data_IF_798228175274
#
_entry.id   IF_798228175274
#
_cell.length_a   1.000
_cell.length_b   1.000
_cell.length_c   1.000
_cell.angle_alpha   90.00
_cell.angle_beta   90.00
_cell.angle_gamma   90.00
#
_symmetry.space_group_name_H-M   'P 1'
#
loop_
_entity.id
_entity.type
_entity.pdbx_description
1 polymer ?
#
# COMPACT_ATOMS: atom_id res chain seq x y z
N UNK A 1 5.06 -11.62 -6.02
CA UNK A 1 4.14 -12.50 -5.86
C UNK A 1 2.98 -11.59 -4.61
N UNK A 2 1.94 -11.40 -4.95
CA UNK A 2 1.33 -10.65 -4.28
C UNK A 2 0.21 -11.81 -3.27
N UNK A 3 0.53 -11.77 -2.04
CA UNK A 3 0.30 -12.40 -0.89
C UNK A 3 -0.79 -12.22 0.12
N UNK A 4 -1.78 -13.06 0.43
CA UNK A 4 -2.85 -13.03 1.17
C UNK A 4 -2.26 -13.07 2.58
N UNK A 5 -2.87 -11.81 3.77
CA UNK A 5 -2.32 -11.54 4.64
C UNK A 5 -2.53 -12.55 5.80
N UNK A 6 -3.67 -13.41 5.40
CA UNK A 6 -4.15 -14.73 6.10
C UNK A 6 -3.12 -15.56 5.68
N UNK A 7 -2.24 -15.43 5.05
CA UNK A 7 -1.70 -16.56 4.72
C UNK A 7 -0.12 -16.42 4.66
N UNK A 8 0.03 -14.85 4.62
CA UNK A 8 1.69 -15.18 5.07
C UNK A 8 1.49 -14.37 6.69
N UNK A 9 1.99 -14.74 7.81
CA UNK A 9 1.54 -14.80 8.85
C UNK A 9 2.91 -13.29 9.06
N UNK A 10 4.47 -13.25 8.59
CA UNK A 10 5.27 -12.56 8.67
C UNK A 10 5.83 -12.28 7.95
N UNK A 11 6.82 -10.71 8.16
CA UNK A 11 7.22 -10.64 6.85
C UNK A 11 9.07 -10.61 7.56
N UNK A 12 9.40 -10.97 6.40
CA UNK A 12 10.91 -11.00 6.76
C UNK A 12 11.49 -9.91 6.47
N UNK A 13 12.81 -9.74 7.34
CA UNK A 13 13.28 -8.19 7.76
C UNK A 13 13.34 -7.11 6.88
N UNK A 14 13.65 -7.91 5.99
CA UNK A 14 14.59 -6.97 4.65
C UNK A 14 13.53 -6.67 3.49
N UNK A 15 12.05 -7.23 3.27
CA UNK A 15 11.09 -6.89 2.95
C UNK A 15 10.62 -5.60 2.29
N UNK A 16 10.79 -5.19 1.18
CA UNK A 16 9.94 -4.09 0.75
C UNK A 16 8.53 -4.39 1.03
N UNK A 17 6.88 -4.08 1.60
CA UNK A 17 5.92 -4.07 1.09
C UNK A 17 4.27 -3.05 0.82
N UNK A 18 4.02 -3.90 -0.58
CA UNK A 18 2.80 -3.33 -0.63
C UNK A 18 1.61 -3.47 0.54
N UNK A 19 0.87 -2.43 1.06
CA UNK A 19 -0.25 -2.57 1.66
C UNK A 19 -1.67 -2.33 0.92
N UNK A 20 -2.45 -3.18 0.58
CA UNK A 20 -3.60 -2.55 0.00
C UNK A 20 -4.79 -2.91 0.78
N UNK A 21 -6.03 -1.98 0.55
CA UNK A 21 -6.94 -1.87 1.07
C UNK A 21 -8.44 -1.32 0.41
N UNK A 22 -9.25 -2.48 0.26
CA UNK A 22 -10.77 -1.33 0.44
C UNK A 22 -11.10 0.11 1.52
N UNK A 23 -11.71 0.82 1.12
CA UNK A 23 -12.37 1.66 1.64
C UNK A 23 -13.85 1.13 2.60
N UNK A 24 -13.77 0.94 4.10
CA UNK A 24 -14.88 0.70 5.05
C UNK A 24 -15.24 1.61 5.71
N UNK A 25 -16.38 2.28 5.92
CA UNK A 25 -16.65 3.59 6.70
C UNK A 25 -14.79 4.60 6.85
N UNK A 26 -14.87 4.83 5.69
CA UNK A 26 -13.46 5.27 5.79
C UNK A 26 -12.00 5.04 6.63
N UNK A 27 -12.29 3.86 6.70
CA UNK A 27 -10.99 3.01 6.91
C UNK A 27 -10.84 1.59 6.21
N UNK A 28 -9.24 1.21 6.17
CA UNK A 28 -8.95 -0.11 5.87
C UNK A 28 -9.66 -1.16 6.49
N UNK A 29 -9.47 -1.94 5.60
CA UNK A 29 -10.48 -3.40 6.13
C UNK A 29 -9.66 -4.28 7.52
N UNK A 30 -10.44 -4.77 8.43
CA UNK A 30 -10.42 -5.12 9.88
C UNK A 30 -9.37 -6.05 10.03
N UNK A 31 -9.33 -6.86 8.83
CA UNK A 31 -7.96 -7.76 9.30
C UNK A 31 -6.94 -7.24 8.51
N UNK A 32 -6.52 -6.10 7.87
CA UNK A 32 -5.28 -5.39 7.31
C UNK A 32 -5.07 -4.54 8.28
N UNK A 33 -5.95 -3.96 9.49
CA UNK A 33 -5.46 -3.33 10.69
C UNK A 33 -5.17 -4.20 11.76
N UNK A 34 -5.67 -5.31 12.08
CA UNK A 34 -4.91 -6.50 13.13
C UNK A 34 -3.91 -6.77 12.37
N UNK A 35 -3.53 -7.06 11.12
CA UNK A 35 -2.27 -7.34 10.37
C UNK A 35 -1.17 -6.23 10.85
N UNK A 36 -1.17 -5.44 11.05
CA UNK A 36 -0.67 -3.94 10.94
C UNK A 36 -0.56 -3.97 12.62
N UNK A 37 -1.58 -3.96 12.97
CA UNK A 37 -1.33 -4.63 14.86
C UNK A 37 -0.37 -5.14 15.15
N UNK A 38 -0.19 -6.69 14.89
CA UNK A 38 1.08 -7.80 15.40
C UNK A 38 1.89 -7.75 14.53
N UNK A 39 2.19 -6.87 13.67
CA UNK A 39 3.61 -6.72 12.98
C UNK A 39 4.70 -5.25 13.50
N UNK A 40 5.80 -5.49 13.60
CA UNK A 40 6.65 -4.89 13.45
C UNK A 40 6.81 -4.12 12.13
N UNK A 41 7.01 -3.39 12.22
CA UNK A 41 7.57 -1.82 10.88
C UNK A 41 8.46 -1.11 10.94
N UNK A 42 9.31 -1.33 12.01
CA UNK A 42 10.19 -0.44 12.73
C UNK A 42 11.12 -0.81 11.41
N UNK A 43 11.88 0.31 10.72
CA UNK A 43 12.66 0.45 9.57
C UNK A 43 12.19 -0.14 8.33
N UNK A 44 11.05 -0.77 8.13
CA UNK A 44 10.44 -1.04 6.96
C UNK A 44 10.52 -0.23 5.83
N UNK A 45 10.76 -0.64 4.49
CA UNK A 45 9.96 0.31 3.52
C UNK A 45 8.36 -0.29 3.28
N UNK A 46 7.54 0.62 2.87
CA UNK A 46 6.62 0.39 2.69
C UNK A 46 5.60 1.32 1.50
N UNK A 47 4.97 0.40 0.54
CA UNK A 47 3.90 1.59 -0.14
C UNK A 47 2.59 0.87 -0.10
N UNK A 48 1.53 2.09 -0.13
CA UNK A 48 0.25 1.74 0.37
C UNK A 48 -0.55 1.99 -0.68
N UNK A 49 -1.42 1.24 -1.06
CA UNK A 49 -2.34 1.77 -2.56
C UNK A 49 -3.75 1.25 -1.97
N UNK A 50 -4.73 2.07 -2.52
CA UNK A 50 -6.13 1.82 -2.23
C UNK A 50 -7.27 1.53 -2.72
N UNK A 51 -8.54 1.38 -3.03
CA UNK A 51 -9.24 1.70 -3.62
C UNK A 51 -10.64 1.80 -3.14
N UNK A 52 -11.58 2.61 -3.64
CA UNK A 52 -12.93 2.87 -2.73
C UNK A 52 -13.92 3.42 -3.81
N UNK A 53 -15.19 3.36 -3.52
CA UNK A 53 -16.14 4.00 -4.38
C UNK A 53 -16.08 5.36 -4.66
N UNK A 54 -15.79 5.99 -3.80
CA UNK A 54 -15.03 7.69 -3.81
C UNK A 54 -13.95 7.84 -4.27
N UNK A 55 -13.09 7.09 -4.29
CA UNK A 55 -11.86 7.02 -5.08
C UNK A 55 -10.93 8.29 -3.84
N UNK A 56 -11.28 8.79 -2.78
CA UNK A 56 -10.47 9.89 -1.91
C UNK A 56 -9.28 9.88 -1.04
N UNK A 57 -8.85 8.22 -1.04
CA UNK A 57 -7.97 7.47 -0.74
C UNK A 57 -8.12 7.27 1.15
N UNK A 58 -9.09 7.80 2.23
CA UNK A 58 -9.31 7.82 3.31
C UNK A 58 -8.63 6.36 4.22
N UNK A 59 -9.07 5.68 3.36
CA UNK A 59 -8.40 4.26 3.45
C UNK A 59 -7.27 4.56 3.99
N UNK A 60 -6.43 4.85 2.88
CA UNK A 60 -4.87 4.89 2.69
C UNK A 60 -4.17 5.74 3.85
N UNK A 61 -5.27 6.85 4.05
CA UNK A 61 -4.37 7.67 4.83
C UNK A 61 -4.96 7.55 6.28
N UNK A 62 -5.40 6.32 6.19
CA UNK A 62 -5.93 6.15 7.93
C UNK A 62 -4.68 4.51 7.98
N UNK A 63 -4.31 3.81 6.81
CA UNK A 63 -3.30 3.32 6.68
C UNK A 63 -1.55 3.69 7.11
N UNK A 64 -1.52 4.87 6.83
CA UNK A 64 -0.25 5.69 6.98
C UNK A 64 -0.52 5.74 8.09
N UNK A 65 -1.22 6.49 9.07
CA UNK A 65 -1.36 6.70 10.13
C UNK A 65 -1.32 5.42 11.39
N UNK A 66 -1.60 4.28 10.57
CA UNK A 66 -1.17 3.14 11.68
C UNK A 66 -0.13 2.91 12.12
N UNK A 67 1.18 3.30 10.69
CA UNK A 67 1.89 2.36 10.55
C UNK A 67 3.36 3.37 10.94
N UNK A 68 3.47 4.72 10.82
CA UNK A 68 4.04 5.88 10.80
C UNK A 68 4.48 5.21 12.37
N UNK A 69 3.63 5.48 13.47
CA UNK A 69 4.17 5.10 14.80
C UNK A 69 4.51 3.90 15.11
N UNK A 70 4.84 2.99 14.10
CA UNK A 70 5.44 1.41 14.35
C UNK A 70 6.61 1.29 13.44
N UNK A 71 6.86 2.77 12.98
CA UNK A 71 8.45 3.28 12.64
C UNK A 71 8.62 2.75 10.84
N UNK A 72 7.64 2.65 10.19
CA UNK A 72 7.37 1.94 8.86
C UNK A 72 8.24 3.09 7.96
N UNK A 73 8.80 3.13 7.46
CA UNK A 73 9.11 3.78 5.90
C UNK A 73 8.19 3.87 4.90
N UNK A 74 7.53 5.16 5.10
CA UNK A 74 6.48 5.18 3.55
C UNK A 74 7.14 5.86 2.58
N UNK A 75 6.92 5.21 1.76
CA UNK A 75 7.71 5.33 0.24
C UNK A 75 6.78 5.76 -0.89
N UNK A 76 5.73 5.63 -0.43
CA UNK A 76 4.35 6.33 -1.62
C UNK A 76 3.10 5.76 -1.35
N UNK A 77 2.40 6.41 -1.88
CA UNK A 77 0.36 6.03 -1.68
C UNK A 77 0.41 5.91 -3.28
N UNK A 78 -1.15 5.26 -3.23
CA UNK A 78 -1.75 5.65 -4.76
C UNK A 78 -3.53 4.68 -4.27
N UNK A 79 -4.35 5.75 -4.98
CA UNK A 79 -5.48 5.41 -4.20
C UNK A 79 -6.19 5.64 -5.86
N UNK A 80 -7.52 4.84 -6.20
CA UNK A 80 -8.29 5.08 -7.49
C UNK A 80 -9.63 4.82 -6.88
N UNK A 81 -10.52 5.06 -7.78
CA UNK A 81 -11.86 4.38 -7.67
C UNK A 81 -11.62 3.15 -8.01
N UNK A 82 -12.80 2.15 -7.65
CA UNK A 82 -12.55 0.57 -7.19
C UNK A 82 -14.03 0.47 -7.79
N UNK A 83 -13.94 -0.45 -8.60
CA UNK A 83 -15.35 -1.31 -8.93
C UNK A 83 -16.99 -1.41 -7.67
N UNK A 84 -17.69 -0.24 -8.17
CA UNK A 84 -18.97 -0.25 -7.23
C UNK A 84 -20.34 -0.88 -7.89
N UNK A 85 -21.42 -1.36 -7.09
CA UNK A 85 -22.32 -1.55 -7.85
C UNK A 85 -23.54 -0.09 -8.00
N UNK A 86 -23.23 1.08 -7.42
CA UNK A 86 -23.73 2.13 -7.90
C UNK A 86 -23.48 2.79 -8.92
N UNK A 87 -24.44 3.04 -10.05
CA UNK A 87 -24.09 3.56 -10.84
C UNK A 87 -23.34 4.73 -11.55
N UNK A 88 -23.22 5.26 -10.82
CA UNK A 88 -22.43 6.49 -10.79
C UNK A 88 -20.39 5.85 -10.53
N UNK A 89 -20.41 5.00 -10.62
CA UNK A 89 -19.19 4.43 -9.91
C UNK A 89 -19.06 3.38 -10.97
N UNK A 90 -19.74 3.13 -12.21
CA UNK A 90 -19.45 2.02 -13.02
C UNK A 90 -18.08 2.72 -13.95
N UNK A 91 -17.19 1.74 -14.45
CA UNK A 91 -16.76 2.16 -15.08
C UNK A 91 -14.84 2.19 -14.72
N UNK A 92 -15.19 2.44 -13.28
CA UNK A 92 -14.15 2.44 -12.75
C UNK A 92 -13.80 0.48 -11.81
N UNK A 93 -11.74 0.73 -11.94
CA UNK A 93 -11.13 1.45 -11.96
C UNK A 93 -11.05 1.41 -13.80
N UNK A 94 -10.52 2.63 -14.78
CA UNK A 94 -10.41 2.78 -15.98
C UNK A 94 -9.30 2.55 -16.08
N UNK A 95 -8.90 2.43 -17.86
CA UNK A 95 -7.79 2.07 -18.20
C UNK A 95 -6.73 3.15 -17.71
N UNK A 96 -7.06 4.67 -17.59
CA UNK A 96 -6.13 5.41 -17.17
C UNK A 96 -5.41 5.25 -15.58
N UNK A 97 -6.51 4.69 -14.46
CA UNK A 97 -6.21 4.52 -13.16
C UNK A 97 -5.80 3.29 -12.97
N UNK A 98 -5.94 2.59 -13.93
CA UNK A 98 -4.86 1.15 -14.01
C UNK A 98 -3.43 1.19 -14.56
N UNK A 99 -3.26 2.41 -15.82
CA UNK A 99 -1.64 3.03 -16.19
C UNK A 99 -1.23 3.62 -14.98
N UNK A 100 -1.94 4.80 -14.12
CA UNK A 100 -1.14 5.40 -12.88
C UNK A 100 -1.16 4.24 -11.93
N UNK A 101 -1.80 3.03 -11.47
CA UNK A 101 -1.55 1.91 -11.03
C UNK A 101 -0.56 1.12 -11.43
N UNK A 102 0.04 0.81 -12.28
CA UNK A 102 0.98 0.31 -13.20
C UNK A 102 2.70 1.38 -12.83
N UNK A 103 2.24 2.78 -12.89
CA UNK A 103 3.05 3.89 -12.82
C UNK A 103 3.67 3.90 -11.38
N UNK A 104 3.02 3.60 -10.50
CA UNK A 104 2.89 3.88 -9.02
C UNK A 104 4.08 2.67 -8.66
N UNK A 105 3.44 0.98 -9.02
CA UNK A 105 4.29 0.08 -8.71
C UNK A 105 5.72 -0.10 -9.71
N UNK A 106 5.78 0.75 -10.65
CA UNK A 106 7.42 0.86 -11.54
C UNK A 106 8.35 1.65 -10.55
N UNK A 107 7.52 2.75 -10.11
CA UNK A 107 8.28 3.94 -9.05
C UNK A 107 8.60 3.13 -8.14
N UNK A 108 7.63 2.62 -7.22
CA UNK A 108 7.88 1.79 -5.99
C UNK A 108 9.38 0.75 -6.17
N UNK A 109 9.02 0.11 -7.29
CA UNK A 109 10.31 -0.63 -7.50
C UNK A 109 11.64 -0.11 -7.73
N UNK A 110 11.84 0.70 -8.55
CA UNK A 110 12.84 1.46 -8.86
C UNK A 110 13.51 2.57 -7.06
N UNK A 111 12.68 2.88 -6.39
CA UNK A 111 12.97 3.49 -5.09
C UNK A 111 13.64 2.30 -4.49
N UNK A 112 13.49 1.16 -4.54
CA UNK A 112 13.87 0.08 -4.15
C UNK A 112 15.42 0.12 -4.62
N UNK A 113 15.90 -0.07 -5.31
CA UNK A 113 17.37 -0.27 -5.83
C UNK A 113 18.21 0.89 -5.61
N UNK A 114 17.83 2.50 -5.62
CA UNK A 114 18.51 3.49 -5.30
C UNK A 114 19.31 2.90 -4.11
N UNK A 115 18.55 2.92 -2.99
CA UNK A 115 18.88 3.04 -1.15
C UNK A 115 20.01 1.61 -1.17
N UNK A 116 19.90 0.80 -1.82
CA UNK A 116 20.75 -0.36 -2.27
C UNK A 116 22.12 0.11 -2.60
N UNK A 117 22.17 1.17 -3.62
CA UNK A 117 23.11 1.16 -4.53
C UNK A 117 24.18 2.41 -3.71
N UNK A 118 23.78 3.23 -2.75
CA UNK A 118 24.50 4.02 -2.52
C UNK A 118 25.67 3.56 -0.99
N UNK A 119 24.87 2.63 -0.81
CA UNK A 119 25.80 1.72 0.50
C UNK A 119 26.85 0.80 -0.23
N UNK A 120 27.49 1.13 -1.87
CA UNK A 120 28.15 0.07 -2.33
C UNK A 120 29.20 1.32 -2.66
N UNK A 121 29.23 2.30 -2.31
CA UNK A 121 30.16 3.17 -2.89
C UNK A 121 30.97 3.99 -1.60
N UNK A 122 30.64 3.61 -0.41
CA UNK A 122 30.91 3.99 0.73
C UNK A 122 31.86 3.32 2.20
N UNK A 123 33.13 2.09 1.40
CA UNK A 123 34.18 1.54 2.30
C UNK A 123 35.32 1.93 1.39
#
# INVERSE_FOLDING_TARGET
KAENVKAKQELTKDSFVFLGSGCYANKPGGKLRKFIARNDFKGRQVALFGTSGSGEGTEVRAMEELLKPKGALIRGSFYCQGKSFFLFYRGHPSDEELANARKFANEMKKSKNKEEGEESYGK
#
